data_IF_513168241628
#
_entry.id   IF_513168241628
#
_cell.length_a   1.000
_cell.length_b   1.000
_cell.length_c   1.000
_cell.angle_alpha   90.00
_cell.angle_beta   90.00
_cell.angle_gamma   90.00
#
_symmetry.space_group_name_H-M   'P 1'
#
loop_
_entity.id
_entity.type
_entity.pdbx_description
1 polymer ?
#
# COMPACT_ATOMS: atom_id res chain seq x y z
N UNK A 1 7.89 -16.23 -50.70
CA UNK A 1 6.79 -15.65 -50.49
C UNK A 1 6.17 -15.12 -48.93
N UNK A 2 6.53 -16.76 -48.35
CA UNK A 2 6.74 -16.38 -46.14
C UNK A 2 7.33 -15.50 -45.52
N UNK A 3 8.12 -15.02 -46.34
CA UNK A 3 9.24 -13.98 -45.26
C UNK A 3 9.09 -12.94 -44.77
N UNK A 4 7.81 -12.41 -45.77
CA UNK A 4 7.67 -10.79 -45.02
C UNK A 4 6.35 -11.02 -44.31
N UNK A 5 6.25 -12.14 -43.27
CA UNK A 5 5.55 -12.12 -42.44
C UNK A 5 6.39 -12.21 -41.20
N UNK A 6 7.54 -12.58 -41.46
CA UNK A 6 8.44 -12.71 -40.14
C UNK A 6 8.92 -11.77 -39.78
N UNK A 7 9.23 -10.94 -40.64
CA UNK A 7 9.67 -9.35 -40.69
C UNK A 7 8.80 -8.14 -39.59
N UNK A 8 7.36 -8.94 -39.84
CA UNK A 8 6.53 -7.56 -39.28
C UNK A 8 6.13 -8.08 -37.63
N UNK A 9 6.74 -7.26 -36.72
CA UNK A 9 6.58 -7.59 -35.27
C UNK A 9 4.78 -7.18 -35.25
N UNK A 10 4.33 -6.65 -35.85
CA UNK A 10 2.51 -6.33 -36.04
C UNK A 10 2.19 -7.65 -36.66
N UNK A 11 2.46 -8.85 -36.73
CA UNK A 11 2.30 -9.64 -37.16
C UNK A 11 1.91 -10.95 -36.32
N UNK A 12 2.51 -10.43 -35.05
CA UNK A 12 2.14 -11.59 -33.81
C UNK A 12 1.46 -10.51 -32.58
N UNK A 13 0.39 -11.62 -32.54
CA UNK A 13 -0.17 -10.88 -31.19
C UNK A 13 -0.21 -12.28 -29.79
N UNK A 14 -0.19 -11.62 -28.31
CA UNK A 14 0.27 -11.75 -27.34
C UNK A 14 -1.30 -12.05 -26.40
N UNK A 15 -1.60 -13.45 -26.14
CA UNK A 15 -2.98 -13.38 -25.11
C UNK A 15 -2.76 -14.32 -23.92
N UNK A 16 -3.51 -13.24 -23.08
CA UNK A 16 -3.54 -13.68 -21.28
C UNK A 16 -5.00 -13.63 -21.15
N UNK A 17 -5.47 -14.93 -20.79
CA UNK A 17 -6.64 -15.16 -20.22
C UNK A 17 -7.60 -14.94 -21.13
N UNK A 18 -7.64 -15.21 -22.41
CA UNK A 18 -7.72 -15.07 -23.88
C UNK A 18 -8.39 -13.40 -24.23
N UNK A 19 -8.05 -12.68 -23.49
CA UNK A 19 -7.52 -11.32 -24.29
C UNK A 19 -6.59 -10.50 -24.66
N UNK A 20 -6.56 -9.67 -25.91
CA UNK A 20 -5.03 -9.57 -26.40
C UNK A 20 -4.20 -8.32 -25.64
N UNK A 21 -3.15 -8.96 -25.54
CA UNK A 21 -2.36 -7.53 -24.78
C UNK A 21 -1.69 -7.29 -25.32
N UNK A 22 -1.49 -5.09 -25.62
CA UNK A 22 -0.42 -4.31 -26.22
C UNK A 22 0.36 -5.02 -25.65
N UNK A 23 1.77 -5.12 -26.36
CA UNK A 23 2.90 -5.23 -26.42
C UNK A 23 3.52 -3.92 -25.30
N UNK A 24 2.72 -2.41 -25.43
CA UNK A 24 3.51 -1.93 -24.81
C UNK A 24 3.58 -1.45 -23.33
N UNK A 25 2.61 -2.46 -23.20
CA UNK A 25 2.09 -3.33 -21.31
C UNK A 25 3.45 -3.64 -20.40
N UNK A 26 3.66 -3.14 -19.54
CA UNK A 26 4.66 -4.21 -19.21
C UNK A 26 4.22 -5.32 -18.11
N UNK A 27 4.82 -6.18 -18.50
CA UNK A 27 4.68 -7.47 -18.05
C UNK A 27 3.78 -7.73 -16.54
N UNK A 28 4.57 -6.83 -15.78
CA UNK A 28 4.40 -7.04 -14.07
C UNK A 28 2.71 -6.36 -13.72
N UNK A 29 2.51 -5.72 -14.93
CA UNK A 29 1.42 -4.75 -14.73
C UNK A 29 0.20 -6.17 -15.38
N UNK A 30 0.50 -6.55 -16.23
CA UNK A 30 -0.68 -7.27 -17.04
C UNK A 30 -0.53 -8.80 -16.09
N UNK A 31 0.36 -9.07 -15.36
CA UNK A 31 0.17 -10.07 -14.23
C UNK A 31 -0.64 -9.51 -13.16
N UNK A 32 -0.57 -8.69 -12.48
CA UNK A 32 -0.91 -8.06 -11.69
C UNK A 32 -2.60 -8.07 -11.72
N UNK A 33 -2.72 -7.08 -13.35
CA UNK A 33 -4.36 -6.73 -13.07
C UNK A 33 -5.37 -7.29 -13.70
N UNK A 34 -4.26 -8.58 -14.70
CA UNK A 34 -5.03 -9.61 -15.75
C UNK A 34 -5.00 -10.63 -15.05
N UNK A 35 -4.22 -10.98 -14.88
CA UNK A 35 -3.86 -12.22 -14.55
C UNK A 35 -4.28 -12.97 -12.76
N UNK A 36 -3.86 -11.75 -11.89
CA UNK A 36 -4.46 -11.93 -10.47
C UNK A 36 -6.02 -11.73 -10.59
N UNK A 37 -6.11 -10.59 -10.62
CA UNK A 37 -7.80 -9.95 -11.13
C UNK A 37 -8.35 -11.15 -11.57
N UNK A 38 -8.47 -12.10 -12.26
CA UNK A 38 -9.22 -12.96 -12.71
C UNK A 38 -8.78 -14.47 -12.22
N UNK A 39 -8.49 -14.08 -10.93
CA UNK A 39 -8.36 -15.77 -10.10
C UNK A 39 -7.42 -16.29 -9.85
N UNK A 40 -6.15 -15.97 -11.10
CA UNK A 40 -5.21 -16.93 -11.51
C UNK A 40 -3.91 -16.77 -10.01
N UNK A 41 -4.39 -16.09 -8.97
CA UNK A 41 -3.36 -15.98 -8.18
C UNK A 41 -2.70 -17.66 -7.30
N UNK A 42 -1.42 -17.82 -7.51
CA UNK A 42 -0.86 -19.29 -7.28
C UNK A 42 -0.50 -19.97 -8.31
N UNK A 43 -0.68 -19.89 -9.57
CA UNK A 43 -0.45 -20.24 -10.51
C UNK A 43 0.40 -19.16 -11.68
N UNK A 44 1.51 -19.87 -12.27
CA UNK A 44 1.96 -19.51 -13.45
C UNK A 44 1.39 -18.93 -14.60
N UNK A 45 1.51 -17.45 -14.79
CA UNK A 45 0.58 -16.71 -15.63
C UNK A 45 0.75 -17.60 -17.36
N UNK A 46 0.00 -17.80 -18.26
CA UNK A 46 -0.29 -18.52 -19.56
C UNK A 46 -0.28 -17.06 -20.34
N UNK A 47 0.42 -17.48 -20.63
CA UNK A 47 0.56 -16.30 -22.11
C UNK A 47 0.47 -17.47 -23.32
N UNK A 48 -0.30 -17.09 -24.40
CA UNK A 48 -0.83 -17.41 -25.58
C UNK A 48 0.00 -16.48 -26.54
N UNK A 49 0.73 -17.00 -27.85
CA UNK A 49 1.06 -16.35 -28.74
C UNK A 49 0.53 -16.98 -30.36
N UNK A 50 0.19 -16.08 -31.26
CA UNK A 50 -0.52 -16.53 -32.25
C UNK A 50 -0.59 -15.58 -33.17
N UNK A 51 -0.57 -15.97 -34.93
CA UNK A 51 -0.30 -15.08 -36.15
C UNK A 51 -1.87 -14.25 -36.39
N UNK A 52 -1.94 -13.01 -36.38
CA UNK A 52 -2.92 -12.16 -36.80
C UNK A 52 -3.40 -12.76 -37.99
N UNK A 53 -4.81 -12.79 -38.29
CA UNK A 53 -5.83 -12.78 -39.60
C UNK A 53 -5.57 -14.16 -39.66
N UNK A 54 -4.57 -15.14 -39.16
CA UNK A 54 -4.63 -16.76 -39.93
C UNK A 54 -5.79 -17.22 -39.43
N UNK A 55 -6.23 -16.93 -38.33
CA UNK A 55 -7.25 -17.93 -37.88
C UNK A 55 -9.12 -17.48 -37.08
N UNK A 56 -9.30 -16.42 -38.44
CA UNK A 56 -10.53 -15.21 -38.59
C UNK A 56 -9.94 -13.98 -38.28
N UNK A 57 -11.37 -13.00 -37.59
CA UNK A 57 -11.33 -11.99 -37.44
C UNK A 57 -11.31 -12.13 -35.26
N UNK A 58 -10.62 -11.54 -35.07
CA UNK A 58 -10.19 -11.68 -33.77
C UNK A 58 -10.98 -10.46 -33.13
N UNK A 59 -11.99 -11.96 -32.52
CA UNK A 59 -13.19 -11.35 -31.58
C UNK A 59 -12.98 -11.09 -29.67
N UNK A 60 -11.57 -11.30 -29.95
CA UNK A 60 -11.23 -11.21 -28.39
C UNK A 60 -10.71 -9.82 -28.03
N UNK A 61 -11.10 -9.36 -26.58
CA UNK A 61 -11.05 -8.19 -26.26
C UNK A 61 -9.59 -7.62 -25.90
N UNK A 62 -9.29 -6.46 -27.29
CA UNK A 62 -7.74 -5.84 -26.89
C UNK A 62 -7.71 -4.74 -25.75
N UNK A 63 -6.67 -5.03 -24.94
CA UNK A 63 -6.21 -4.37 -23.95
C UNK A 63 -5.04 -3.44 -24.45
N UNK A 64 -5.54 -1.99 -24.47
CA UNK A 64 -4.30 -1.21 -25.23
C UNK A 64 -3.55 -0.69 -23.89
N UNK A 65 -4.24 -0.39 -22.93
CA UNK A 65 -4.24 0.42 -21.55
C UNK A 65 -4.98 -0.46 -20.60
N UNK A 66 -3.83 -0.95 -19.65
CA UNK A 66 -4.21 -1.07 -18.31
C UNK A 66 -4.48 0.26 -17.73
N UNK A 67 -5.84 0.74 -17.58
CA UNK A 67 -6.37 1.95 -16.77
C UNK A 67 -5.95 1.24 -15.04
N UNK A 68 -5.23 2.07 -14.55
CA UNK A 68 -5.40 1.99 -13.32
C UNK A 68 -6.78 1.84 -13.16
N UNK A 69 -7.54 0.60 -12.60
CA UNK A 69 -8.21 1.01 -11.26
C UNK A 69 -7.92 2.03 -10.84
N UNK A 70 -8.06 3.42 -10.76
CA UNK A 70 -7.97 4.45 -10.19
C UNK A 70 -8.27 3.78 -9.05
N UNK A 71 -7.32 4.43 -8.12
CA UNK A 71 -7.09 3.66 -6.62
C UNK A 71 -8.34 3.38 -5.82
N UNK A 72 -8.97 1.91 -5.88
CA UNK A 72 -10.16 1.56 -5.33
C UNK A 72 -9.81 1.93 -4.41
N UNK A 73 -10.69 3.08 -3.83
CA UNK A 73 -10.19 3.80 -2.31
C UNK A 73 -10.12 2.38 -1.47
N UNK A 74 -9.08 2.07 -1.13
CA UNK A 74 -8.83 0.71 -0.46
C UNK A 74 -9.79 1.47 1.01
N UNK A 75 -10.73 0.67 1.31
CA UNK A 75 -11.65 0.87 2.42
C UNK A 75 -10.98 0.51 3.44
N UNK A 76 -10.04 1.29 4.30
CA UNK A 76 -8.93 1.71 5.07
C UNK A 76 -9.61 1.06 6.46
N UNK A 77 -11.15 1.32 6.69
CA UNK A 77 -12.04 0.27 7.72
C UNK A 77 -11.69 -0.98 7.51
N UNK A 78 -11.81 -1.54 6.22
CA UNK A 78 -12.20 -3.08 5.85
C UNK A 78 -10.74 -3.37 5.96
N UNK A 79 -9.66 -3.02 5.37
CA UNK A 79 -8.36 -3.27 5.34
C UNK A 79 -7.56 -3.82 6.99
N UNK A 80 -7.77 -2.77 7.76
CA UNK A 80 -7.49 -2.26 9.00
C UNK A 80 -8.55 -2.21 10.44
N UNK A 81 -9.78 -3.47 9.68
CA UNK A 81 -10.75 -3.98 11.03
C UNK A 81 -10.09 -4.29 11.73
N UNK A 82 -8.89 -5.07 12.16
CA UNK A 82 -8.08 -5.76 13.23
C UNK A 82 -7.86 -4.84 14.35
N UNK A 83 -7.25 -3.63 13.53
CA UNK A 83 -6.66 -2.86 14.23
C UNK A 83 -8.47 -2.23 15.14
N UNK A 84 -8.92 -2.11 15.03
CA UNK A 84 -9.99 -1.81 16.37
C UNK A 84 -9.75 -2.37 17.29
N UNK A 85 -9.50 -3.70 17.53
CA UNK A 85 -9.51 -4.01 18.94
C UNK A 85 -8.39 -3.70 20.09
N UNK A 86 -7.50 -2.54 19.52
CA UNK A 86 -6.53 -1.78 20.19
C UNK A 86 -7.43 -0.63 20.89
N UNK A 87 -8.58 -0.15 20.80
CA UNK A 87 -9.49 0.65 21.12
C UNK A 87 -10.28 -0.18 22.34
N UNK A 88 -10.37 -1.60 22.17
CA UNK A 88 -11.35 -1.97 23.11
C UNK A 88 -10.36 -2.67 24.32
N UNK A 89 -9.12 -3.00 24.05
CA UNK A 89 -8.47 -3.55 24.87
C UNK A 89 -7.44 -2.70 25.34
N UNK A 90 -7.77 -1.38 25.66
CA UNK A 90 -6.98 -0.32 26.31
C UNK A 90 -5.15 -0.45 25.73
N UNK A 91 -5.41 -0.79 24.19
CA UNK A 91 -3.95 -1.34 23.68
C UNK A 91 -3.52 0.18 23.67
N UNK A 92 -3.96 0.87 22.75
CA UNK A 92 -3.76 2.48 22.69
C UNK A 92 -3.02 3.03 23.80
N UNK A 93 -3.47 3.20 24.97
CA UNK A 93 -3.17 3.81 26.35
C UNK A 93 -1.58 3.19 26.67
N UNK A 94 -1.41 1.94 26.82
CA UNK A 94 -0.34 1.00 26.74
C UNK A 94 0.74 1.43 25.93
N UNK A 95 0.68 1.51 24.50
CA UNK A 95 1.43 2.19 23.26
C UNK A 95 1.74 3.46 23.67
N UNK A 96 0.65 4.50 24.04
CA UNK A 96 1.36 5.70 24.40
C UNK A 96 2.23 5.91 25.38
N UNK A 97 1.83 5.35 26.64
CA UNK A 97 2.67 5.07 27.84
C UNK A 97 4.14 4.50 27.60
N UNK A 98 4.35 3.42 26.69
CA UNK A 98 5.42 3.25 26.61
C UNK A 98 6.26 3.86 25.44
N UNK A 99 5.63 4.43 24.77
CA UNK A 99 6.38 5.90 23.73
C UNK A 99 6.86 7.18 24.43
N UNK A 100 5.99 7.41 25.50
CA UNK A 100 6.55 8.71 26.96
C UNK A 100 7.33 7.98 27.52
N UNK A 101 7.70 7.01 27.46
CA UNK A 101 9.20 6.31 28.28
C UNK A 101 10.27 6.43 27.96
N UNK A 102 10.18 6.51 26.45
CA UNK A 102 11.29 6.67 25.47
C UNK A 102 11.79 7.52 25.83
N UNK A 103 12.88 7.70 26.41
CA UNK A 103 14.83 8.97 26.37
C UNK A 103 15.55 8.62 25.42
N UNK A 104 16.07 7.62 25.08
CA UNK A 104 16.98 7.03 25.39
C UNK A 104 17.01 6.21 23.20
N UNK A 105 17.17 7.45 22.00
CA UNK A 105 16.95 6.54 20.73
C UNK A 105 18.07 5.80 20.47
N UNK A 106 18.93 5.58 20.72
CA UNK A 106 19.80 4.59 20.30
C UNK A 106 19.48 3.21 20.93
N UNK A 107 19.14 3.41 21.90
CA UNK A 107 18.80 1.92 22.99
C UNK A 107 17.07 1.38 22.44
N UNK A 108 16.40 2.49 22.55
CA UNK A 108 14.96 1.88 22.12
C UNK A 108 14.50 2.18 20.66
N UNK A 109 15.22 2.41 19.93
CA UNK A 109 15.23 2.66 18.35
C UNK A 109 13.80 1.16 17.82
N UNK A 110 14.41 -0.14 18.28
CA UNK A 110 13.67 -0.89 17.08
C UNK A 110 12.06 -0.84 18.27
N UNK A 111 12.32 -0.58 19.75
CA UNK A 111 10.60 -0.61 19.51
C UNK A 111 9.92 0.86 19.32
N UNK A 112 10.87 2.20 19.57
CA UNK A 112 9.95 3.17 18.62
C UNK A 112 9.49 2.95 17.22
N UNK A 113 10.01 2.36 16.29
CA UNK A 113 9.66 2.06 14.97
C UNK A 113 8.60 1.09 14.76
N UNK A 114 8.56 0.14 15.87
CA UNK A 114 7.41 -1.01 15.84
C UNK A 114 6.54 -0.25 16.28
N UNK A 115 6.25 0.75 17.60
CA UNK A 115 5.17 1.17 18.09
C UNK A 115 4.93 2.49 17.25
N UNK A 116 5.23 2.71 16.36
CA UNK A 116 5.04 4.15 14.92
C UNK A 116 4.20 3.47 14.46
N UNK A 117 5.26 2.11 13.97
CA UNK A 117 4.35 1.40 12.42
C UNK A 117 3.08 0.74 13.10
N UNK A 118 2.99 0.35 14.25
CA UNK A 118 2.05 0.08 14.87
C UNK A 118 0.29 1.08 15.09
N UNK A 119 1.10 2.20 15.24
CA UNK A 119 0.16 3.25 15.77
C UNK A 119 -0.41 4.09 14.35
N UNK A 120 0.19 4.23 13.39
CA UNK A 120 -0.07 3.99 12.03
C UNK A 120 -0.50 3.12 11.67
N UNK A 121 -0.99 1.96 11.73
CA UNK A 121 -2.03 1.45 11.58
C UNK A 121 -3.39 1.73 12.38
N UNK A 122 -2.80 2.08 13.58
CA UNK A 122 -3.96 2.27 14.57
C UNK A 122 -5.22 3.33 13.51
N UNK A 123 -4.26 4.52 13.02
CA UNK A 123 -5.09 5.83 12.98
C UNK A 123 -5.73 5.67 11.63
N UNK A 124 -5.39 4.40 11.19
CA UNK A 124 -6.43 4.08 9.40
C UNK A 124 -8.07 4.06 9.97
N UNK A 125 -8.10 3.76 11.45
CA UNK A 125 -9.52 3.42 11.22
C UNK A 125 -10.23 4.47 12.76
N UNK A 126 -11.50 4.43 12.57
CA UNK A 126 -12.52 5.77 12.89
C UNK A 126 -12.43 5.77 14.54
N UNK A 127 -12.56 4.25 15.06
CA UNK A 127 -12.38 3.66 16.51
C UNK A 127 -11.71 4.30 17.18
N UNK A 128 -10.38 3.93 16.78
CA UNK A 128 -8.88 4.23 16.98
C UNK A 128 -8.53 6.09 16.89
N UNK A 129 -8.91 6.62 15.85
CA UNK A 129 -8.90 7.86 15.95
C UNK A 129 -9.52 8.56 17.23
N UNK A 130 -11.01 8.56 17.40
CA UNK A 130 -11.99 8.81 18.59
C UNK A 130 -11.16 8.83 19.63
N UNK A 131 -10.88 7.39 19.89
CA UNK A 131 -9.87 7.29 21.25
C UNK A 131 -8.59 7.84 21.48
N UNK A 132 -7.80 7.77 20.30
CA UNK A 132 -6.26 9.18 20.58
C UNK A 132 -6.83 10.25 20.56
N UNK A 133 -7.80 10.95 19.86
CA UNK A 133 -8.56 12.33 20.08
C UNK A 133 -8.62 12.67 21.70
N UNK A 134 -9.04 11.51 22.37
CA UNK A 134 -9.27 11.67 24.11
C UNK A 134 -8.62 12.78 24.78
N UNK A 135 -8.45 13.85 25.28
CA UNK A 135 -7.51 14.87 25.94
C UNK A 135 -6.64 13.89 27.29
N UNK A 136 -7.71 13.05 27.67
CA UNK A 136 -6.89 12.42 28.87
C UNK A 136 -5.63 11.54 28.37
N UNK A 137 -5.29 11.01 26.97
CA UNK A 137 -4.34 10.24 26.85
C UNK A 137 -2.72 11.15 26.26
N UNK A 138 -3.17 12.64 25.87
CA UNK A 138 -1.86 13.42 26.15
C UNK A 138 -1.33 13.06 24.41
N UNK A 139 -1.85 12.25 23.35
CA UNK A 139 -1.84 11.82 22.21
C UNK A 139 -0.67 12.99 21.82
N UNK A 140 -1.11 13.88 21.04
CA UNK A 140 -0.25 15.12 21.10
C UNK A 140 1.12 14.88 21.51
N UNK A 141 1.16 15.86 22.38
CA UNK A 141 1.96 16.14 23.47
C UNK A 141 3.06 14.80 23.24
N UNK A 142 2.50 13.43 23.56
CA UNK A 142 3.38 12.10 23.66
C UNK A 142 4.56 12.39 22.13
N UNK A 143 4.02 12.30 20.95
CA UNK A 143 4.36 12.55 20.00
C UNK A 143 5.26 13.80 19.70
N UNK A 144 4.85 14.77 20.01
CA UNK A 144 5.61 15.80 19.77
C UNK A 144 7.24 15.85 21.04
N UNK A 145 7.08 14.82 21.93
CA UNK A 145 8.15 14.92 22.49
C UNK A 145 9.00 13.98 22.16
N UNK A 146 8.29 12.62 21.67
CA UNK A 146 8.58 11.75 20.46
C UNK A 146 9.58 12.53 19.32
N UNK A 147 9.05 13.29 18.94
CA UNK A 147 9.30 13.92 17.34
C UNK A 147 10.98 14.77 17.95
N UNK A 148 10.75 15.68 19.12
CA UNK A 148 11.97 15.95 19.51
C UNK A 148 13.09 15.22 19.81
N UNK A 149 12.62 14.22 20.45
CA UNK A 149 13.76 12.86 20.50
C UNK A 149 14.78 12.75 18.76
N UNK A 150 13.76 12.59 18.02
CA UNK A 150 14.38 12.23 16.40
C UNK A 150 14.72 13.43 15.90
N UNK A 151 14.49 14.67 16.78
CA UNK A 151 15.22 15.77 15.86
C UNK A 151 16.65 15.76 16.67
N UNK A 152 16.81 15.52 17.72
CA UNK A 152 18.23 15.96 18.26
C UNK A 152 18.75 14.76 17.52
N UNK A 153 18.67 13.41 16.67
CA UNK A 153 19.37 12.81 16.22
C UNK A 153 19.46 13.01 14.47
N UNK A 154 20.55 13.45 13.97
CA UNK A 154 20.65 13.59 12.47
C UNK A 154 20.95 12.49 11.55
N UNK A 155 20.22 11.21 11.88
CA UNK A 155 20.40 10.30 10.91
C UNK A 155 19.59 10.46 10.11
N UNK A 156 20.13 9.74 8.97
CA UNK A 156 18.40 9.83 7.92
C UNK A 156 16.90 8.65 8.24
N UNK A 157 17.43 7.57 8.93
CA UNK A 157 16.21 6.93 9.82
C UNK A 157 15.52 7.57 10.87
N UNK A 158 15.86 8.52 11.24
CA UNK A 158 15.29 9.64 11.87
C UNK A 158 14.48 10.35 11.37
N UNK A 159 14.69 10.94 10.11
CA UNK A 159 13.63 11.46 9.14
C UNK A 159 12.80 10.84 8.70
N UNK A 160 12.79 9.64 8.43
CA UNK A 160 12.05 8.02 8.88
C UNK A 160 10.77 8.20 9.44
N UNK A 161 11.36 8.36 10.80
CA UNK A 161 10.06 8.57 12.19
C UNK A 161 9.55 9.28 12.35
N UNK A 162 10.12 10.63 12.05
CA UNK A 162 9.56 11.94 11.89
C UNK A 162 8.50 12.23 10.92
N UNK A 163 8.97 11.87 9.58
CA UNK A 163 7.76 12.07 9.15
C UNK A 163 6.28 10.85 9.54
N UNK A 164 6.26 9.57 9.94
CA UNK A 164 5.58 8.81 10.55
C UNK A 164 4.88 9.04 11.63
N UNK A 165 5.67 10.40 12.64
CA UNK A 165 5.20 10.84 13.79
C UNK A 165 4.01 11.95 12.90
N UNK A 166 4.53 12.85 12.12
CA UNK A 166 3.87 13.95 11.36
C UNK A 166 2.56 13.54 11.06
N UNK A 167 2.58 12.70 9.85
CA UNK A 167 1.52 12.28 9.45
C UNK A 167 0.58 11.40 10.12
N UNK A 168 1.07 10.75 11.46
CA UNK A 168 -0.04 10.33 12.89
C UNK A 168 -0.67 11.72 13.25
N UNK A 169 0.19 12.28 13.26
CA UNK A 169 -0.62 13.98 14.21
C UNK A 169 -1.52 14.51 13.26
N UNK A 170 -0.88 14.64 12.26
CA UNK A 170 -1.83 14.97 11.03
C UNK A 170 -3.74 14.50 11.47
N UNK A 171 -3.50 13.13 11.04
CA UNK A 171 -4.34 12.15 10.86
C UNK A 171 -5.47 12.44 12.52
N UNK A 172 -4.74 12.50 13.51
CA UNK A 172 -5.46 13.06 14.86
C UNK A 172 -5.72 14.35 15.27
N UNK A 173 -4.79 15.16 14.53
CA UNK A 173 -5.55 16.41 14.59
C UNK A 173 -6.38 17.14 13.56
N UNK A 174 -6.86 16.23 12.43
CA UNK A 174 -7.79 16.44 11.64
C UNK A 174 -8.93 15.76 11.87
N UNK A 175 -8.94 14.81 12.88
CA UNK A 175 -10.07 14.79 13.77
C UNK A 175 -10.91 15.24 14.56
N UNK A 176 -10.03 16.28 14.92
CA UNK A 176 -10.47 17.09 16.13
C UNK A 176 -10.76 18.49 15.98
N UNK A 177 -10.97 18.93 14.73
CA UNK A 177 -11.42 20.38 13.95
C UNK A 177 -13.02 19.97 13.44
#
# INVERSE_FOLDING_TARGET
>A
ELIALLDDDNGMELLVNNKIISLDLPVKEVYKKIWVAEGGEGDSMRVVYRMRGLLGDATEEFIETLHAKSQQEVNNEEVYKMANVMAECGGLEVLLRRLSQIRDMVRSKALLQVTLKLLQLCVKVSKNQEVLCHPTLGTVVILLNTFQLCVSDTTQQSTQLIEQIVEIMETVLSKTT
#
